data_IF_926745248699
#
_entry.id   IF_926745248699
#
_cell.length_a   1.000
_cell.length_b   1.000
_cell.length_c   1.000
_cell.angle_alpha   90.00
_cell.angle_beta   90.00
_cell.angle_gamma   90.00
#
_symmetry.space_group_name_H-M   'P 1'
#
loop_
_entity.id
_entity.type
_entity.pdbx_description
1 polymer ?
#
# COMPACT_ATOMS: atom_id res chain seq x y z
N UNK A 1 2.77 -13.68 -11.45
CA UNK A 1 1.22 -14.42 -12.20
C UNK A 1 2.12 -14.02 -14.21
N UNK A 2 1.39 -12.98 -14.56
CA UNK A 2 1.61 -13.00 -16.10
C UNK A 2 2.84 -13.08 -16.54
N UNK A 3 4.01 -12.82 -15.36
CA UNK A 3 5.59 -12.93 -15.57
C UNK A 3 6.18 -13.93 -15.70
N UNK A 4 5.44 -14.94 -14.40
CA UNK A 4 5.75 -16.49 -14.77
C UNK A 4 5.04 -17.52 -15.41
N UNK A 5 3.89 -17.24 -16.08
CA UNK A 5 3.05 -17.83 -17.20
C UNK A 5 4.48 -17.89 -18.40
N UNK A 6 5.04 -18.49 -18.35
CA UNK A 6 6.16 -18.48 -19.84
C UNK A 6 5.26 -20.06 -20.83
N UNK A 7 5.14 -20.61 -20.29
CA UNK A 7 4.12 -21.50 -21.59
C UNK A 7 2.64 -22.13 -22.12
N UNK A 8 1.71 -21.27 -21.17
CA UNK A 8 0.65 -21.57 -21.21
C UNK A 8 -0.36 -21.09 -22.65
N UNK A 9 0.26 -20.44 -23.45
CA UNK A 9 -0.77 -20.27 -24.81
C UNK A 9 -0.06 -19.95 -26.16
N UNK A 10 0.87 -20.71 -26.28
CA UNK A 10 1.44 -19.57 -27.11
C UNK A 10 1.13 -20.74 -28.86
N UNK A 11 0.16 -21.34 -28.90
CA UNK A 11 -0.58 -22.55 -29.69
C UNK A 11 -1.89 -22.05 -30.00
N UNK A 12 -2.56 -20.83 -30.49
CA UNK A 12 -3.64 -20.47 -30.83
C UNK A 12 -4.09 -21.51 -32.52
N UNK A 13 -4.86 -22.60 -32.19
CA UNK A 13 -5.00 -23.47 -33.21
C UNK A 13 -5.82 -23.21 -34.35
N UNK A 14 -5.94 -22.38 -35.14
CA UNK A 14 -6.92 -21.76 -36.23
C UNK A 14 -6.43 -22.35 -37.60
N UNK A 15 -7.41 -22.38 -38.24
CA UNK A 15 -6.88 -23.09 -39.57
C UNK A 15 -6.21 -22.70 -40.59
N UNK A 16 -5.82 -21.51 -40.72
CA UNK A 16 -5.07 -20.44 -41.08
C UNK A 16 -4.10 -19.51 -40.21
N UNK A 17 -2.89 -19.70 -40.44
CA UNK A 17 -1.89 -18.35 -39.89
C UNK A 17 -0.46 -18.86 -40.21
N UNK A 18 0.33 -18.71 -41.13
CA UNK A 18 1.56 -18.84 -41.53
C UNK A 18 2.41 -17.57 -40.68
N UNK A 19 2.05 -16.51 -40.54
CA UNK A 19 2.18 -15.57 -39.41
C UNK A 19 2.02 -15.95 -37.94
N UNK A 20 2.94 -16.33 -37.01
CA UNK A 20 3.36 -15.91 -35.45
C UNK A 20 2.93 -14.92 -35.36
N UNK A 21 1.72 -14.62 -34.53
CA UNK A 21 1.84 -13.37 -34.05
C UNK A 21 2.82 -13.55 -32.83
N UNK A 22 4.12 -13.52 -33.52
CA UNK A 22 5.42 -13.16 -32.30
C UNK A 22 5.31 -12.03 -31.31
N UNK A 23 4.49 -11.16 -31.91
CA UNK A 23 4.48 -9.85 -30.65
C UNK A 23 4.14 -10.33 -29.27
N UNK A 24 3.17 -11.12 -29.08
CA UNK A 24 2.90 -11.43 -27.65
C UNK A 24 3.91 -12.06 -26.92
N UNK A 25 5.04 -12.78 -27.86
CA UNK A 25 6.46 -13.32 -27.33
C UNK A 25 7.63 -12.75 -27.71
N UNK A 26 7.42 -11.42 -27.05
CA UNK A 26 8.89 -10.59 -27.44
C UNK A 26 9.69 -10.75 -25.98
N UNK A 27 10.66 -11.08 -25.92
CA UNK A 27 11.87 -11.33 -25.25
C UNK A 27 12.40 -10.47 -24.32
N UNK A 28 12.69 -9.04 -24.94
CA UNK A 28 12.89 -7.73 -24.78
C UNK A 28 11.92 -7.38 -23.75
N UNK A 29 10.53 -7.37 -23.89
CA UNK A 29 9.26 -7.22 -23.14
C UNK A 29 9.02 -7.80 -22.32
N UNK A 30 9.59 -9.33 -22.34
CA UNK A 30 9.79 -10.07 -20.79
C UNK A 30 10.52 -9.34 -20.05
N UNK A 31 11.87 -9.49 -20.66
CA UNK A 31 13.07 -8.95 -19.97
C UNK A 31 12.74 -7.35 -18.86
N UNK A 32 12.01 -5.97 -19.96
CA UNK A 32 11.94 -4.74 -19.43
C UNK A 32 10.30 -5.03 -18.28
N UNK A 33 9.38 -6.15 -18.52
CA UNK A 33 8.70 -6.46 -17.27
C UNK A 33 9.22 -6.79 -16.02
N UNK A 34 9.92 -7.61 -16.18
CA UNK A 34 10.84 -8.71 -15.05
C UNK A 34 11.63 -7.79 -14.19
N UNK A 35 12.35 -6.97 -15.23
CA UNK A 35 13.52 -5.63 -14.45
C UNK A 35 12.49 -4.33 -13.50
N UNK A 36 11.33 -4.25 -14.07
CA UNK A 36 10.46 -3.10 -13.58
C UNK A 36 10.05 -3.74 -12.50
N UNK A 37 9.33 -5.03 -12.42
CA UNK A 37 9.13 -5.61 -11.59
C UNK A 37 9.91 -5.87 -9.98
N UNK A 38 11.00 -6.28 -10.29
CA UNK A 38 12.30 -5.91 -9.48
C UNK A 38 12.47 -4.52 -8.62
N UNK A 39 12.84 -3.78 -9.65
CA UNK A 39 12.40 -2.39 -9.44
C UNK A 39 11.68 -2.01 -8.81
N UNK A 40 10.34 -2.05 -8.72
CA UNK A 40 9.30 -1.94 -7.91
C UNK A 40 9.37 -2.52 -6.43
N UNK A 41 9.30 -3.67 -6.37
CA UNK A 41 9.61 -4.49 -5.45
C UNK A 41 11.05 -4.47 -4.29
N UNK A 42 12.15 -3.76 -5.11
CA UNK A 42 12.73 -2.84 -3.96
C UNK A 42 12.25 -1.73 -3.49
N UNK A 43 12.18 -0.61 -4.02
CA UNK A 43 11.52 0.31 -3.94
C UNK A 43 10.08 -0.23 -2.49
N UNK A 44 9.21 -0.61 -2.81
CA UNK A 44 8.40 -0.78 -1.85
C UNK A 44 8.93 -1.60 -0.74
N UNK A 45 9.85 -2.56 -0.89
CA UNK A 45 10.65 -2.95 0.33
C UNK A 45 11.40 -1.81 1.36
N UNK A 46 12.24 -0.85 0.27
CA UNK A 46 12.61 0.27 1.47
C UNK A 46 11.52 1.18 2.31
N UNK A 47 10.36 1.56 0.98
CA UNK A 47 9.20 2.02 1.81
C UNK A 47 8.51 1.36 3.05
N UNK A 48 8.18 0.06 2.83
CA UNK A 48 7.74 -0.59 3.78
C UNK A 48 8.99 -0.62 4.98
N UNK A 49 9.93 -0.69 4.99
CA UNK A 49 10.93 -0.32 6.08
C UNK A 49 10.99 0.75 6.88
N UNK A 50 11.48 1.96 6.15
CA UNK A 50 10.94 3.49 6.43
C UNK A 50 9.58 3.43 7.29
N UNK A 51 8.38 2.99 6.53
CA UNK A 51 6.95 2.82 7.38
C UNK A 51 7.24 1.72 9.24
N UNK A 52 7.43 1.09 9.18
CA UNK A 52 8.04 0.12 10.02
C UNK A 52 8.87 0.90 11.12
N UNK A 53 9.86 1.77 10.84
CA UNK A 53 10.65 2.64 11.78
C UNK A 53 9.85 3.58 12.12
N UNK A 54 8.94 4.13 11.27
CA UNK A 54 8.07 5.13 11.60
C UNK A 54 7.09 4.98 12.62
N UNK A 55 6.28 3.52 12.31
CA UNK A 55 5.40 3.15 13.22
C UNK A 55 6.09 2.64 14.66
N UNK A 56 7.54 2.50 14.57
CA UNK A 56 8.07 1.56 15.88
C UNK A 56 8.37 3.22 16.64
N UNK A 57 8.85 4.64 15.94
CA UNK A 57 8.65 5.56 16.72
C UNK A 57 7.69 6.54 17.26
N UNK A 58 6.68 6.07 16.65
CA UNK A 58 5.63 6.66 17.30
C UNK A 58 4.83 5.77 18.27
N UNK A 59 5.43 4.87 18.22
CA UNK A 59 5.22 3.05 19.47
C UNK A 59 3.61 2.80 19.04
N UNK A 60 3.12 2.99 17.50
CA UNK A 60 2.16 2.61 16.76
C UNK A 60 1.77 0.84 16.90
N UNK A 61 3.64 0.42 16.87
CA UNK A 61 3.80 -0.95 16.77
C UNK A 61 3.69 -2.01 18.45
N UNK A 62 3.66 -1.05 19.70
CA UNK A 62 3.48 -1.11 20.76
C UNK A 62 2.09 -1.28 21.43
N UNK A 63 0.88 -0.93 20.46
CA UNK A 63 -0.47 -1.16 20.71
C UNK A 63 -1.19 -2.60 20.69
N UNK A 64 -0.28 -3.67 20.34
CA UNK A 64 0.05 -4.80 20.41
C UNK A 64 -0.87 -5.29 18.58
N UNK A 65 -1.52 -4.32 17.97
CA UNK A 65 -1.92 -5.04 16.79
C UNK A 65 -0.99 -3.75 15.08
N UNK A 66 -0.19 -3.02 16.19
CA UNK A 66 0.16 -1.95 14.87
C UNK A 66 1.49 -2.70 13.97
N UNK A 67 1.94 -4.10 13.97
CA UNK A 67 2.72 -4.30 13.40
C UNK A 67 1.84 -5.20 12.16
N UNK A 68 1.26 -6.34 12.31
CA UNK A 68 0.31 -6.60 11.36
C UNK A 68 -0.30 -5.81 10.47
N UNK A 69 -1.00 -4.78 10.85
CA UNK A 69 -2.03 -3.60 10.57
C UNK A 69 -1.13 -2.68 9.53
N UNK A 70 0.32 -2.06 9.96
CA UNK A 70 1.54 -1.59 9.11
C UNK A 70 1.72 -2.20 7.62
N UNK A 71 2.30 -3.32 7.49
CA UNK A 71 2.50 -4.55 6.71
C UNK A 71 1.01 -3.97 5.77
N UNK A 72 -0.13 -4.97 6.20
CA UNK A 72 -1.35 -4.80 5.26
C UNK A 72 -1.90 -3.34 4.96
N UNK A 73 -1.93 -2.47 5.72
CA UNK A 73 -2.21 -1.17 5.38
C UNK A 73 -1.39 -0.60 4.02
N UNK A 74 0.33 -0.64 4.17
CA UNK A 74 1.23 -0.52 3.20
C UNK A 74 0.80 -1.44 2.25
N UNK A 75 0.56 -2.53 2.02
CA UNK A 75 0.52 -3.72 0.50
C UNK A 75 -0.94 -3.04 0.11
N UNK A 76 -2.08 -2.52 0.88
CA UNK A 76 -3.50 -2.43 0.03
C UNK A 76 -2.81 -1.20 -0.45
N UNK A 77 -2.02 0.01 -0.56
CA UNK A 77 -2.11 1.28 -1.09
C UNK A 77 -0.79 0.87 -1.92
N UNK A 78 0.14 0.24 -1.85
CA UNK A 78 1.34 0.09 -2.91
C UNK A 78 0.22 -0.63 -4.42
N UNK A 79 -0.37 -2.12 -3.64
CA UNK A 79 -1.24 -2.37 -4.59
C UNK A 79 -1.88 -1.66 -5.43
N UNK A 80 -2.99 -0.76 -4.55
CA UNK A 80 -4.10 0.33 -5.78
C UNK A 80 -3.26 1.23 -6.14
N UNK A 81 -1.95 1.58 -5.56
CA UNK A 81 -1.34 2.79 -6.66
C UNK A 81 -0.10 2.22 -7.50
N UNK A 82 -0.32 1.15 -7.85
CA UNK A 82 0.58 0.25 -8.55
C UNK A 82 1.50 1.14 -9.93
N UNK A 83 0.37 1.68 -10.61
CA UNK A 83 0.47 2.67 -11.92
C UNK A 83 1.08 3.72 -11.87
N UNK A 84 1.45 4.51 -10.45
CA UNK A 84 1.62 5.49 -9.93
C UNK A 84 3.41 5.21 -9.78
N UNK A 85 4.20 5.74 -10.53
CA UNK A 85 5.39 5.29 -10.66
C UNK A 85 6.49 5.87 -9.62
N UNK A 86 6.32 7.13 -9.59
CA UNK A 86 7.10 8.07 -9.12
C UNK A 86 6.71 8.95 -7.83
N UNK A 87 5.26 8.19 -7.27
CA UNK A 87 4.75 9.26 -5.72
C UNK A 87 4.97 7.92 -4.96
N UNK A 88 6.18 7.97 -4.43
CA UNK A 88 6.32 7.90 -3.24
C UNK A 88 6.01 8.28 -2.20
N UNK A 89 5.83 9.54 -2.07
CA UNK A 89 5.32 10.59 -0.97
C UNK A 89 4.25 10.23 -0.87
N UNK A 90 3.28 9.90 -1.69
CA UNK A 90 1.71 9.85 -1.81
C UNK A 90 1.73 8.42 -0.93
N UNK A 91 2.09 7.73 -1.13
CA UNK A 91 2.24 6.02 -1.05
C UNK A 91 2.44 5.88 0.25
N UNK A 92 3.78 6.95 1.15
CA UNK A 92 3.95 7.22 2.17
C UNK A 92 3.02 7.70 3.35
N UNK A 93 2.25 8.90 2.88
CA UNK A 93 1.12 9.83 3.09
C UNK A 93 0.08 8.94 3.24
N UNK A 94 -0.38 8.17 2.62
CA UNK A 94 -1.44 7.47 2.18
C UNK A 94 -1.48 6.40 3.14
N UNK A 95 -0.04 5.60 3.36
CA UNK A 95 -0.04 4.06 4.20
C UNK A 95 -0.36 4.57 5.93
N UNK A 96 0.66 5.61 5.93
CA UNK A 96 0.43 6.57 7.33
C UNK A 96 -0.94 6.64 7.90
N UNK A 97 -1.62 7.50 7.03
CA UNK A 97 -3.26 8.01 7.10
C UNK A 97 -4.39 6.40 7.37
N UNK A 98 -3.72 5.83 6.71
CA UNK A 98 -4.55 4.52 6.72
C UNK A 98 -4.30 3.52 7.79
N UNK A 99 -3.02 3.34 8.45
CA UNK A 99 -2.97 2.84 9.67
C UNK A 99 -2.94 3.65 10.86
N UNK A 100 -3.36 5.20 10.98
CA UNK A 100 -3.66 5.93 11.96
C UNK A 100 -5.52 5.50 12.09
N UNK A 101 -6.23 5.83 10.50
CA UNK A 101 -7.11 5.47 10.99
C UNK A 101 -7.70 3.80 11.07
N UNK A 102 -7.20 3.06 10.79
CA UNK A 102 -7.19 1.27 11.55
C UNK A 102 -7.14 1.20 12.94
N UNK A 103 -5.89 2.05 13.22
CA UNK A 103 -5.49 1.87 14.50
C UNK A 103 -6.91 2.44 15.93
N UNK A 104 -7.28 3.45 15.24
CA UNK A 104 -8.26 4.49 15.76
C UNK A 104 -10.03 3.16 15.82
N UNK A 105 -10.30 2.70 14.39
CA UNK A 105 -11.25 2.18 14.45
C UNK A 105 -10.89 1.01 15.65
N UNK A 106 -9.95 -0.02 15.73
CA UNK A 106 -10.01 -1.04 16.11
C UNK A 106 -10.21 -0.65 17.69
N UNK A 107 -9.51 0.99 18.40
CA UNK A 107 -9.47 1.56 19.78
C UNK A 107 -11.29 1.67 20.04
N UNK A 108 -11.39 1.96 18.76
CA UNK A 108 -13.01 2.61 19.03
C UNK A 108 -14.37 0.91 19.43
N UNK A 109 -13.96 0.00 18.39
CA UNK A 109 -14.87 -1.16 17.98
C UNK A 109 -14.32 -2.36 18.86
N UNK A 110 -12.85 -2.08 20.12
CA UNK A 110 -13.00 -3.49 20.86
C UNK A 110 -12.14 -3.09 22.04
N UNK A 111 -11.31 -2.05 21.85
CA UNK A 111 -10.56 -2.02 23.06
C UNK A 111 -10.74 -0.36 24.27
N UNK A 112 -11.31 0.64 23.76
CA UNK A 112 -11.36 1.41 24.39
C UNK A 112 -12.79 1.57 25.21
N UNK A 113 -12.41 1.80 26.38
CA UNK A 113 -13.96 2.42 27.22
C UNK A 113 -14.65 3.49 26.73
N UNK A 114 -16.01 3.65 27.48
CA UNK A 114 -16.32 4.77 26.92
C UNK A 114 -15.82 5.86 27.80
N UNK A 115 -15.26 5.94 28.65
CA UNK A 115 -14.52 7.09 29.00
C UNK A 115 -13.59 8.17 27.77
N UNK A 116 -12.41 6.68 28.08
CA UNK A 116 -11.26 6.68 27.16
C UNK A 116 -11.91 7.65 25.48
N UNK A 117 -12.97 6.79 24.77
CA UNK A 117 -13.38 6.94 23.48
C UNK A 117 -13.64 8.78 23.56
N UNK A 118 -14.82 8.87 25.16
CA UNK A 118 -15.17 10.58 25.43
C UNK A 118 -14.18 11.19 24.95
N UNK A 119 -12.82 10.83 25.87
CA UNK A 119 -11.12 12.02 25.86
C UNK A 119 -10.86 12.30 24.60
N UNK A 120 -11.11 10.57 23.62
CA UNK A 120 -10.18 10.77 22.57
C UNK A 120 -10.69 11.88 21.23
N UNK A 121 -12.31 11.46 21.59
CA UNK A 121 -13.06 12.33 20.66
C UNK A 121 -13.42 13.60 21.35
N UNK A 122 -13.40 14.24 22.26
CA UNK A 122 -13.32 15.37 22.93
C UNK A 122 -11.83 16.14 22.06
N UNK A 123 -10.13 15.49 22.73
CA UNK A 123 -9.28 15.89 21.80
C UNK A 123 -9.24 16.20 20.31
N UNK A 124 -10.06 15.31 19.39
CA UNK A 124 -10.36 15.52 17.96
C UNK A 124 -11.07 16.70 17.78
N UNK A 125 -12.19 16.66 18.57
CA UNK A 125 -12.46 18.30 17.85
C UNK A 125 -11.97 19.52 18.95
N UNK A 126 -11.23 19.48 19.55
CA UNK A 126 -10.23 20.63 19.71
C UNK A 126 -9.64 20.93 18.94
N UNK A 127 -8.67 19.95 18.23
CA UNK A 127 -7.68 19.84 17.44
C UNK A 127 -8.62 20.87 15.62
N UNK A 128 -9.81 20.61 15.35
CA UNK A 128 -10.50 20.65 14.40
C UNK A 128 -11.00 21.96 14.80
N UNK A 129 -11.22 22.35 15.80
CA UNK A 129 -12.00 23.89 16.22
C UNK A 129 -10.80 24.66 16.59
N UNK A 130 -9.57 24.51 16.72
CA UNK A 130 -8.39 25.01 16.75
C UNK A 130 -7.67 25.42 15.65
N UNK A 131 -7.70 24.42 14.72
CA UNK A 131 -7.51 24.96 13.26
C UNK A 131 -8.47 26.26 12.58
N UNK A 132 -9.19 25.64 12.83
CA UNK A 132 -10.87 26.73 12.47
C UNK A 132 -10.11 28.03 12.77
N UNK A 133 -9.88 28.13 13.98
CA UNK A 133 -9.58 29.52 14.37
C UNK A 133 -8.00 30.19 14.00
N UNK A 134 -7.45 29.14 13.19
CA UNK A 134 -5.59 29.61 12.89
C UNK A 134 -5.89 30.33 11.62
N UNK A 135 -6.84 29.98 10.77
CA UNK A 135 -7.16 30.25 9.40
C UNK A 135 -8.40 31.68 9.30
N UNK A 136 -8.48 32.31 10.22
CA UNK A 136 -9.41 33.82 10.27
C UNK A 136 -7.69 34.88 10.53
#
# INVERSE_FOLDING_TARGET
MWIEEREVNALWKGKMSYNRVSYLYNDELLQLATLNFELKQLLYKNELKELKSWAENYEISNMGFGREKTSYCYFAIAAALTSLPYDSYVRMFLAKSAIIITVADDFFDSIGSLNELQILTDAVQRYIHNQNCLDI
#
